data_IF_355918171362
#
_entry.id   IF_355918171362
#
_cell.length_a   1.000
_cell.length_b   1.000
_cell.length_c   1.000
_cell.angle_alpha   90.00
_cell.angle_beta   90.00
_cell.angle_gamma   90.00
#
_symmetry.space_group_name_H-M   'P 1'
#
loop_
_entity.id
_entity.type
_entity.pdbx_description
1 polymer ?
#
# COMPACT_ATOMS: atom_id res chain seq x y z
N UNK A 1 -18.84 12.91 22.06
CA UNK A 1 -17.52 13.55 21.18
C UNK A 1 -18.08 13.25 20.02
N UNK A 2 -18.06 13.82 19.22
CA UNK A 2 -18.06 13.87 17.82
C UNK A 2 -16.93 14.48 16.81
N UNK A 3 -16.58 14.40 15.52
CA UNK A 3 -15.95 14.69 15.17
C UNK A 3 -16.45 15.73 13.81
N UNK A 4 -17.37 15.16 13.40
CA UNK A 4 -18.46 15.94 12.08
C UNK A 4 -19.67 16.43 12.56
N UNK A 5 -20.48 17.36 11.87
CA UNK A 5 -21.29 17.81 11.74
C UNK A 5 -22.33 16.73 12.20
N UNK A 6 -23.52 17.22 13.64
CA UNK A 6 -23.97 16.07 14.05
C UNK A 6 -25.66 17.28 13.60
N UNK A 7 -26.62 16.25 13.37
CA UNK A 7 -28.12 16.47 13.15
C UNK A 7 -28.56 16.54 15.01
N UNK A 8 -28.75 17.71 15.39
CA UNK A 8 -29.90 17.57 16.47
C UNK A 8 -31.16 17.55 16.29
N UNK A 9 -32.02 16.87 17.03
CA UNK A 9 -33.32 16.81 16.86
C UNK A 9 -33.63 17.03 18.38
N UNK A 10 -35.10 18.06 18.06
CA UNK A 10 -35.80 18.42 19.56
C UNK A 10 -37.17 17.87 19.44
N UNK A 11 -37.42 17.08 20.72
CA UNK A 11 -38.09 15.91 20.76
C UNK A 11 -39.70 17.23 21.78
N UNK A 12 -39.47 18.30 21.14
CA UNK A 12 -40.31 19.05 22.15
C UNK A 12 -41.34 19.74 21.35
N UNK A 13 -43.14 19.74 21.45
CA UNK A 13 -44.24 20.15 20.86
C UNK A 13 -44.36 21.74 20.93
N UNK A 14 -43.84 22.34 21.84
CA UNK A 14 -44.12 23.30 22.04
C UNK A 14 -42.93 24.33 22.41
N UNK A 15 -42.06 23.88 21.63
CA UNK A 15 -40.34 25.09 21.35
C UNK A 15 -41.01 26.27 21.13
N UNK A 16 -40.54 27.36 21.96
CA UNK A 16 -40.48 28.95 22.10
C UNK A 16 -39.03 29.12 21.31
N UNK A 17 -38.19 28.75 21.86
CA UNK A 17 -36.51 28.98 21.48
C UNK A 17 -35.55 27.98 21.76
N UNK A 18 -34.47 28.04 20.68
CA UNK A 18 -33.49 27.26 20.68
C UNK A 18 -32.14 27.89 20.77
N UNK A 19 -31.30 27.95 21.92
CA UNK A 19 -30.06 28.32 21.60
C UNK A 19 -29.03 27.47 21.48
N UNK A 20 -27.96 27.71 20.87
CA UNK A 20 -26.29 26.67 21.09
C UNK A 20 -25.18 28.04 21.36
N UNK A 21 -25.23 27.73 22.64
CA UNK A 21 -23.66 28.89 23.36
C UNK A 21 -24.76 30.15 23.35
N UNK A 22 -25.73 30.69 24.09
CA UNK A 22 -26.81 31.42 24.06
C UNK A 22 -27.08 32.38 22.12
N UNK A 23 -26.75 31.95 21.60
CA UNK A 23 -27.23 32.43 20.03
C UNK A 23 -28.05 31.13 20.03
N UNK A 24 -29.50 32.60 19.33
CA UNK A 24 -30.68 31.47 18.89
C UNK A 24 -30.48 30.65 16.67
N UNK A 25 -30.62 29.18 17.65
CA UNK A 25 -30.54 28.84 16.35
C UNK A 25 -32.07 28.04 15.47
N UNK A 26 -32.34 28.29 14.17
CA UNK A 26 -33.56 28.09 13.91
C UNK A 26 -33.59 26.23 13.55
N UNK A 27 -34.86 25.52 13.95
CA UNK A 27 -35.74 24.53 13.25
C UNK A 27 -35.85 24.63 12.01
N UNK A 28 -35.58 23.12 11.58
CA UNK A 28 -36.44 22.94 10.61
C UNK A 28 -37.08 22.24 10.18
N UNK A 29 -38.16 21.79 9.28
CA UNK A 29 -39.53 21.19 9.16
C UNK A 29 -39.50 20.13 10.03
N UNK A 30 -38.28 19.16 10.21
CA UNK A 30 -38.72 18.38 11.26
C UNK A 30 -38.02 18.79 12.47
N UNK A 31 -37.88 19.69 12.90
CA UNK A 31 -37.76 19.94 14.40
C UNK A 31 -36.44 20.14 14.83
N UNK A 32 -35.15 19.89 13.42
CA UNK A 32 -33.71 19.89 13.81
C UNK A 32 -33.54 20.99 13.05
N UNK A 33 -31.80 21.21 13.73
CA UNK A 33 -30.91 21.52 13.03
C UNK A 33 -29.12 21.02 13.30
N UNK A 34 -28.22 21.25 12.67
CA UNK A 34 -27.17 21.02 12.46
C UNK A 34 -26.00 21.50 13.09
N UNK A 35 -25.41 21.10 14.29
CA UNK A 35 -24.36 21.61 15.15
C UNK A 35 -23.11 21.24 14.43
N UNK A 36 -22.27 22.37 13.78
CA UNK A 36 -21.27 22.55 13.03
C UNK A 36 -19.77 22.00 14.11
N UNK A 37 -18.87 21.72 13.96
CA UNK A 37 -17.57 21.15 15.02
C UNK A 37 -17.14 22.52 15.10
N UNK A 38 -16.79 22.60 16.29
CA UNK A 38 -16.17 23.49 16.81
C UNK A 38 -15.26 23.44 18.43
N UNK A 39 -14.26 23.43 19.07
CA UNK A 39 -13.34 23.73 19.71
C UNK A 39 -14.15 23.51 21.04
N UNK A 40 -14.15 22.65 21.74
CA UNK A 40 -14.85 22.44 23.39
C UNK A 40 -16.50 22.28 22.90
N UNK A 41 -17.04 22.06 24.55
CA UNK A 41 -19.00 21.80 24.49
C UNK A 41 -19.30 23.13 23.94
N UNK A 42 -20.43 22.69 23.29
CA UNK A 42 -21.64 23.43 22.81
C UNK A 42 -22.56 22.93 23.56
N UNK A 43 -23.28 24.17 24.19
CA UNK A 43 -24.50 24.42 25.19
C UNK A 43 -25.88 24.34 24.28
N UNK A 44 -26.80 23.62 24.15
CA UNK A 44 -27.66 24.05 24.01
C UNK A 44 -28.81 24.54 24.83
N UNK A 45 -29.57 24.97 24.58
CA UNK A 45 -30.87 25.08 25.81
C UNK A 45 -32.13 25.23 24.95
N UNK A 46 -33.03 24.36 25.46
CA UNK A 46 -34.55 24.44 25.02
C UNK A 46 -35.40 24.71 25.64
N UNK A 47 -36.42 26.28 25.11
CA UNK A 47 -37.00 27.03 25.95
C UNK A 47 -38.63 26.66 25.21
N UNK A 48 -39.50 26.11 26.02
CA UNK A 48 -41.18 26.24 25.98
C UNK A 48 -42.04 26.97 25.86
N UNK A 49 -42.90 27.44 25.18
CA UNK A 49 -43.94 28.29 25.40
C UNK A 49 -44.69 28.21 26.23
N UNK A 50 -44.57 27.57 27.80
CA UNK A 50 -44.59 28.15 29.21
C UNK A 50 -43.52 28.95 29.64
N UNK A 51 -41.93 28.91 29.33
CA UNK A 51 -41.41 29.15 29.94
C UNK A 51 -40.26 28.06 30.70
N UNK A 52 -40.16 27.10 30.49
CA UNK A 52 -39.80 25.85 31.17
C UNK A 52 -38.26 25.52 29.80
N UNK A 53 -37.01 25.62 30.84
CA UNK A 53 -36.10 25.15 29.92
C UNK A 53 -35.49 23.93 30.21
N UNK A 54 -34.81 23.01 29.24
CA UNK A 54 -34.21 22.32 29.35
C UNK A 54 -32.76 22.12 28.61
N UNK A 55 -31.53 21.86 28.84
CA UNK A 55 -30.14 22.48 28.72
C UNK A 55 -29.47 20.37 28.35
N UNK A 56 -28.72 20.78 27.70
CA UNK A 56 -27.59 19.76 26.99
C UNK A 56 -25.73 20.42 26.74
N UNK A 57 -25.03 19.89 26.73
CA UNK A 57 -24.02 20.39 26.44
C UNK A 57 -23.49 18.80 25.38
N UNK A 58 -23.16 19.15 24.04
CA UNK A 58 -22.51 18.03 23.10
C UNK A 58 -21.57 18.80 22.55
N UNK A 59 -20.13 17.41 22.34
CA UNK A 59 -18.76 18.22 22.39
C UNK A 59 -18.71 17.77 20.63
N UNK A 60 -18.43 18.82 19.71
CA UNK A 60 -18.22 18.23 18.51
C UNK A 60 -17.08 18.90 18.16
N UNK A 61 -15.70 18.09 18.04
CA UNK A 61 -14.59 18.96 17.77
C UNK A 61 -14.62 19.41 16.01
N UNK A 62 -13.41 20.35 16.12
CA UNK A 62 -12.96 21.06 14.35
C UNK A 62 -12.13 19.75 13.89
N UNK A 63 -11.56 18.50 14.50
CA UNK A 63 -10.27 17.93 13.97
C UNK A 63 -10.64 16.80 14.39
N UNK A 64 -10.00 15.41 13.29
CA UNK A 64 -10.17 14.52 13.50
C UNK A 64 -8.68 14.03 14.13
N UNK A 65 -8.75 13.13 15.00
CA UNK A 65 -7.64 12.91 15.79
C UNK A 65 -7.54 10.83 15.14
N UNK A 66 -6.59 10.92 14.57
CA UNK A 66 -6.66 9.21 14.02
C UNK A 66 -5.53 8.73 14.81
N UNK A 67 -6.25 7.26 14.49
CA UNK A 67 -4.81 6.28 15.19
C UNK A 67 -3.61 5.93 13.85
N UNK A 68 -2.71 5.19 14.08
CA UNK A 68 -1.69 4.36 12.90
C UNK A 68 -2.68 4.00 12.23
N UNK A 69 -2.15 4.09 11.32
CA UNK A 69 -1.98 3.29 9.70
C UNK A 69 -1.80 1.65 9.94
N UNK A 70 -3.43 1.48 9.51
CA UNK A 70 -3.52 0.05 9.33
C UNK A 70 -3.33 -0.87 8.32
N UNK A 71 -2.57 -1.72 7.65
CA UNK A 71 -2.73 -2.46 6.24
C UNK A 71 -3.82 -3.37 6.15
N UNK A 72 -4.36 -3.20 4.86
CA UNK A 72 -5.69 -4.12 4.70
C UNK A 72 -5.77 -4.98 4.57
N UNK A 73 -4.42 -5.58 3.80
CA UNK A 73 -3.26 -6.70 2.69
C UNK A 73 -3.81 -6.62 1.96
N UNK A 74 -4.73 -5.78 1.00
CA UNK A 74 -5.30 -5.33 -0.15
C UNK A 74 -4.55 -4.81 -1.08
N UNK A 75 -3.53 -3.89 -0.21
CA UNK A 75 -2.51 -2.49 -1.40
C UNK A 75 -3.10 -1.76 -0.88
N UNK A 76 -4.32 -1.44 0.17
CA UNK A 76 -4.91 0.02 0.89
C UNK A 76 -4.01 -0.20 2.23
N UNK A 77 -4.63 0.96 2.49
CA UNK A 77 -4.27 1.03 4.04
C UNK A 77 -5.35 1.79 4.66
N UNK A 78 -5.54 1.94 6.27
CA UNK A 78 -6.71 2.58 6.63
C UNK A 78 -6.09 2.67 8.41
N UNK A 79 -7.10 3.83 8.40
CA UNK A 79 -6.58 4.70 10.07
C UNK A 79 -7.86 5.40 10.63
N UNK A 80 -8.52 5.27 11.60
CA UNK A 80 -9.84 5.64 12.12
C UNK A 80 -9.92 6.56 13.14
N UNK A 81 -10.60 7.29 13.41
CA UNK A 81 -10.98 8.88 14.05
C UNK A 81 -10.97 8.00 15.56
N UNK A 82 -10.02 8.76 16.47
CA UNK A 82 -9.75 8.05 18.03
C UNK A 82 -10.88 8.76 18.61
N UNK A 83 -11.29 10.03 18.29
CA UNK A 83 -12.48 10.62 18.95
C UNK A 83 -13.98 10.19 18.59
N UNK A 84 -14.13 9.49 17.36
CA UNK A 84 -16.08 9.23 17.01
C UNK A 84 -15.19 7.82 16.20
N UNK A 85 -15.60 6.85 16.97
CA UNK A 85 -14.57 4.96 16.11
C UNK A 85 -15.54 5.21 15.10
N UNK A 86 -17.03 5.81 14.68
CA UNK A 86 -17.97 5.39 13.69
C UNK A 86 -17.80 6.08 12.16
N UNK A 87 -17.51 7.57 12.26
CA UNK A 87 -17.66 8.67 11.72
C UNK A 87 -16.32 8.75 10.33
N UNK A 88 -14.82 8.49 11.30
CA UNK A 88 -13.53 8.85 10.78
C UNK A 88 -12.52 7.99 10.24
N UNK A 89 -13.10 7.51 9.25
CA UNK A 89 -11.94 6.41 8.60
C UNK A 89 -11.79 6.46 7.25
N UNK A 90 -10.33 6.98 7.45
CA UNK A 90 -9.75 7.19 6.45
C UNK A 90 -8.86 6.02 5.76
N UNK A 91 -9.00 6.06 4.24
CA UNK A 91 -8.64 4.86 3.16
C UNK A 91 -7.69 5.49 2.39
N UNK A 92 -6.53 4.44 2.46
CA UNK A 92 -5.63 5.67 1.20
C UNK A 92 -4.72 4.00 0.64
N UNK A 93 -4.34 4.29 -0.44
CA UNK A 93 -3.83 2.78 -1.43
C UNK A 93 -2.16 3.28 -0.84
N UNK A 94 -1.78 1.90 -0.76
CA UNK A 94 -0.17 2.16 -0.31
C UNK A 94 0.66 2.33 -1.62
N UNK A 95 1.40 2.91 -1.06
CA UNK A 95 2.77 3.35 -1.54
C UNK A 95 4.35 3.76 -1.41
N UNK A 96 5.19 4.08 -2.46
CA UNK A 96 6.70 3.75 -2.10
C UNK A 96 7.19 2.64 -1.69
N UNK A 97 8.38 2.33 -1.82
CA UNK A 97 9.08 1.36 -1.69
C UNK A 97 9.56 0.84 -3.09
N UNK A 98 10.28 -0.41 -3.61
CA UNK A 98 10.51 -0.85 -4.80
C UNK A 98 10.56 -2.27 -4.60
N UNK A 99 9.33 -3.44 -5.34
CA UNK A 99 9.48 -4.18 -5.78
C UNK A 99 10.39 -5.04 -6.09
N UNK A 100 11.35 -5.82 -5.58
CA UNK A 100 12.04 -6.89 -6.42
C UNK A 100 11.35 -8.12 -7.34
N UNK A 101 12.62 -8.99 -7.83
CA UNK A 101 12.17 -10.27 -8.47
C UNK A 101 11.69 -11.14 -7.46
N UNK A 102 12.20 -10.75 -6.09
CA UNK A 102 11.61 -11.77 -4.73
C UNK A 102 10.83 -11.03 -3.71
N UNK A 103 10.88 -9.64 -3.52
CA UNK A 103 9.69 -9.26 -2.57
C UNK A 103 9.29 -7.98 -3.23
N UNK A 104 7.87 -7.79 -2.73
CA UNK A 104 7.32 -6.80 -3.07
C UNK A 104 7.61 -5.54 -2.12
N UNK A 105 6.90 -4.49 -2.82
CA UNK A 105 7.27 -3.14 -2.58
C UNK A 105 7.07 -2.96 -0.89
N UNK A 106 7.40 -1.89 -0.10
CA UNK A 106 6.94 -1.97 1.51
C UNK A 106 6.46 -0.77 1.25
N UNK A 107 4.87 -0.47 1.98
CA UNK A 107 4.71 0.66 1.43
C UNK A 107 5.36 1.98 2.70
N UNK A 108 5.82 2.95 2.21
CA UNK A 108 6.39 3.96 3.20
C UNK A 108 5.06 4.73 4.86
N UNK A 109 4.04 3.91 4.38
CA UNK A 109 3.03 4.69 5.33
C UNK A 109 2.75 3.80 6.31
N UNK A 110 2.33 2.44 5.83
CA UNK A 110 1.40 1.36 7.26
C UNK A 110 3.19 -0.12 7.18
N UNK A 111 4.45 0.38 6.90
CA UNK A 111 5.38 -0.60 6.82
C UNK A 111 5.23 -2.06 6.06
N UNK A 112 3.91 -2.14 5.65
CA UNK A 112 3.58 -3.35 4.60
C UNK A 112 3.94 -4.16 3.44
N UNK A 113 4.32 -5.42 2.88
CA UNK A 113 4.38 -5.32 1.43
C UNK A 113 2.91 -5.06 1.25
N UNK A 114 2.85 -5.17 -0.43
CA UNK A 114 1.88 -4.40 -1.04
C UNK A 114 2.12 -5.16 -2.37
N UNK A 115 1.42 -4.64 -3.72
CA UNK A 115 1.66 -5.17 -4.92
C UNK A 115 1.83 -5.99 -5.12
N UNK A 116 2.26 -6.18 -6.64
CA UNK A 116 2.97 -8.01 -7.07
C UNK A 116 4.45 -7.88 -6.83
N UNK A 117 5.37 -8.45 -7.73
CA UNK A 117 6.86 -8.82 -7.45
C UNK A 117 7.20 -7.91 -8.67
N UNK A 118 8.43 -7.49 -8.92
CA UNK A 118 8.89 -6.47 -10.20
C UNK A 118 9.56 -7.76 -10.15
N UNK A 119 9.74 -8.50 -11.62
CA UNK A 119 10.52 -9.40 -12.31
C UNK A 119 11.65 -9.26 -12.92
N UNK A 120 12.09 -8.09 -13.22
CA UNK A 120 12.68 -7.34 -13.86
C UNK A 120 13.54 -6.33 -13.25
N UNK A 121 13.08 -6.60 -12.10
CA UNK A 121 14.24 -6.01 -10.92
C UNK A 121 14.99 -6.77 -10.36
N UNK A 122 16.16 -7.57 -10.39
CA UNK A 122 17.10 -8.08 -9.74
C UNK A 122 18.38 -7.54 -9.07
N UNK A 123 18.32 -8.11 -7.58
CA UNK A 123 19.08 -7.17 -6.97
C UNK A 123 20.90 -7.64 -6.70
N UNK A 124 20.90 -8.71 -7.05
CA UNK A 124 21.95 -10.12 -7.25
C UNK A 124 22.20 -11.16 -8.43
N UNK A 125 21.92 -10.04 -9.44
CA UNK A 125 22.76 -10.87 -10.67
C UNK A 125 23.90 -10.67 -10.99
N UNK A 126 24.30 -12.48 -11.28
CA UNK A 126 26.03 -12.72 -11.26
C UNK A 126 26.25 -12.25 -12.62
N UNK A 127 27.39 -11.95 -12.97
CA UNK A 127 27.56 -12.05 -14.29
C UNK A 127 28.81 -13.29 -14.61
N UNK A 128 28.60 -13.90 -15.62
CA UNK A 128 29.63 -15.00 -16.02
C UNK A 128 29.81 -15.23 -17.45
N UNK A 129 31.56 -14.68 -18.00
CA UNK A 129 31.48 -14.46 -19.10
C UNK A 129 31.56 -15.73 -20.02
N UNK A 130 31.71 -15.85 -20.85
CA UNK A 130 31.74 -16.81 -22.03
C UNK A 130 33.26 -17.60 -21.86
N UNK A 131 32.77 -18.99 -21.65
CA UNK A 131 33.77 -19.85 -21.91
C UNK A 131 33.89 -20.92 -22.78
N UNK A 132 34.72 -20.67 -23.84
CA UNK A 132 34.99 -21.70 -24.81
C UNK A 132 35.00 -22.94 -24.50
N UNK A 133 34.56 -23.73 -25.41
CA UNK A 133 34.33 -25.39 -24.99
C UNK A 133 35.74 -26.00 -25.93
N UNK A 134 35.87 -26.90 -25.02
CA UNK A 134 37.15 -28.08 -25.67
C UNK A 134 36.96 -29.41 -25.78
N UNK A 135 37.68 -30.18 -26.21
CA UNK A 135 37.61 -31.52 -26.51
C UNK A 135 37.04 -32.56 -25.40
N UNK A 136 37.41 -31.73 -23.93
CA UNK A 136 37.88 -32.50 -22.77
C UNK A 136 36.54 -31.74 -22.27
N UNK A 137 36.57 -30.58 -22.12
CA UNK A 137 35.88 -29.84 -21.40
C UNK A 137 34.33 -28.77 -22.09
N UNK A 138 33.15 -28.75 -21.70
CA UNK A 138 31.71 -28.09 -22.34
C UNK A 138 32.44 -26.88 -21.63
N UNK A 139 31.98 -25.53 -22.65
CA UNK A 139 31.90 -24.21 -22.36
C UNK A 139 30.72 -23.95 -21.49
N UNK A 140 30.57 -22.43 -21.81
CA UNK A 140 29.48 -21.61 -21.98
C UNK A 140 29.10 -20.00 -22.47
N UNK A 141 28.23 -19.73 -22.89
CA UNK A 141 27.77 -18.50 -23.60
C UNK A 141 27.77 -17.49 -22.15
N UNK A 142 27.87 -16.22 -22.81
CA UNK A 142 27.63 -14.88 -21.36
C UNK A 142 26.79 -14.72 -21.09
N UNK A 143 26.51 -14.84 -19.67
CA UNK A 143 25.35 -14.98 -19.21
C UNK A 143 25.31 -14.58 -18.01
N UNK A 144 23.78 -13.98 -17.32
CA UNK A 144 23.74 -13.17 -15.91
C UNK A 144 22.50 -14.60 -15.38
N UNK A 145 23.03 -14.66 -13.61
CA UNK A 145 22.23 -15.14 -12.71
C UNK A 145 21.66 -14.32 -12.05
N UNK A 146 20.76 -14.92 -11.55
CA UNK A 146 20.07 -14.17 -10.39
C UNK A 146 20.15 -14.84 -9.36
N UNK A 147 20.85 -15.04 -8.11
CA UNK A 147 20.47 -15.75 -7.49
C UNK A 147 19.16 -15.65 -5.74
N UNK A 148 18.46 -14.71 -6.54
CA UNK A 148 17.16 -14.18 -5.74
C UNK A 148 16.53 -15.40 -6.22
N UNK A 149 15.68 -15.08 -7.24
CA UNK A 149 14.97 -15.70 -8.56
C UNK A 149 15.10 -16.97 -8.66
N UNK A 150 16.41 -17.18 -9.04
CA UNK A 150 17.34 -18.69 -9.60
C UNK A 150 17.21 -18.75 -11.01
N UNK A 151 16.58 -17.37 -11.66
CA UNK A 151 16.81 -17.84 -13.27
C UNK A 151 17.95 -17.09 -13.95
N UNK A 152 18.21 -17.68 -15.28
CA UNK A 152 19.28 -17.45 -15.71
C UNK A 152 18.67 -16.17 -17.26
N UNK A 153 19.99 -15.54 -17.66
CA UNK A 153 19.50 -14.65 -18.40
C UNK A 153 20.64 -14.02 -19.46
N UNK A 154 20.25 -13.62 -20.71
CA UNK A 154 21.23 -13.74 -22.27
C UNK A 154 21.85 -12.07 -21.98
N UNK A 155 21.35 -11.19 -21.01
CA UNK A 155 21.60 -9.97 -20.69
C UNK A 155 21.64 -9.34 -19.86
N UNK A 156 22.96 -7.80 -19.42
CA UNK A 156 23.32 -7.44 -18.11
C UNK A 156 22.01 -7.07 -17.07
N UNK A 157 20.85 -6.38 -18.27
CA UNK A 157 19.79 -6.11 -17.66
C UNK A 157 18.57 -7.01 -16.86
N UNK A 158 18.66 -8.31 -16.76
CA UNK A 158 18.16 -9.42 -16.12
C UNK A 158 16.55 -9.41 -17.09
N UNK A 159 16.59 -9.12 -18.76
CA UNK A 159 15.35 -8.56 -19.24
C UNK A 159 15.02 -10.09 -20.10
N UNK A 160 16.07 -10.67 -20.20
CA UNK A 160 15.69 -12.03 -21.55
C UNK A 160 16.24 -13.04 -20.48
N UNK A 161 15.42 -13.54 -19.98
CA UNK A 161 15.37 -15.72 -19.65
C UNK A 161 16.03 -15.82 -20.45
N UNK A 162 16.66 -17.37 -19.91
CA UNK A 162 16.87 -18.34 -20.87
C UNK A 162 17.14 -19.72 -19.96
N UNK A 163 16.70 -20.81 -20.29
CA UNK A 163 17.16 -21.68 -19.92
C UNK A 163 18.35 -22.11 -19.04
N UNK A 164 18.43 -22.67 -18.16
CA UNK A 164 19.75 -22.95 -17.87
C UNK A 164 20.63 -24.16 -18.40
N UNK A 165 20.31 -24.95 -19.67
CA UNK A 165 20.95 -25.83 -20.59
C UNK A 165 21.17 -25.22 -21.59
N UNK A 166 20.47 -23.39 -21.88
CA UNK A 166 21.37 -22.69 -23.25
C UNK A 166 22.29 -22.13 -22.84
N UNK A 167 22.79 -21.93 -21.57
CA UNK A 167 23.96 -21.17 -21.50
C UNK A 167 25.45 -22.05 -21.45
N UNK A 168 24.97 -23.31 -21.46
CA UNK A 168 26.33 -24.88 -21.86
C UNK A 168 26.42 -24.65 -23.10
N UNK A 169 27.94 -24.84 -23.48
CA UNK A 169 28.34 -25.10 -24.96
C UNK A 169 28.73 -26.45 -25.31
N UNK A 170 28.43 -27.29 -25.72
CA UNK A 170 28.87 -28.97 -26.09
C UNK A 170 30.33 -28.60 -26.47
N UNK A 171 30.61 -29.83 -25.56
CA UNK A 171 32.13 -30.02 -26.11
C UNK A 171 32.73 -30.18 -27.31
N UNK A 172 33.78 -29.97 -27.97
CA UNK A 172 34.39 -29.87 -29.07
C UNK A 172 34.25 -31.38 -29.57
N UNK A 173 34.63 -31.47 -30.95
CA UNK A 173 34.44 -33.41 -31.43
C UNK A 173 36.15 -32.99 -31.20
N UNK A 174 36.55 -34.98 -31.09
CA UNK A 174 37.95 -35.21 -30.55
C UNK A 174 38.54 -35.10 -31.86
N UNK A 175 39.52 -34.58 -32.18
CA UNK A 175 40.17 -34.31 -33.41
C UNK A 175 40.82 -35.74 -33.82
N UNK A 176 40.93 -35.87 -34.93
CA UNK A 176 41.13 -37.53 -35.58
C UNK A 176 42.66 -37.65 -35.15
N UNK A 177 42.93 -38.57 -34.67
CA UNK A 177 44.54 -38.74 -34.43
C UNK A 177 45.57 -38.37 -35.50
N UNK A 178 46.28 -38.25 -35.51
CA UNK A 178 47.39 -37.25 -36.83
C UNK A 178 48.21 -38.35 -36.82
N UNK A 179 47.76 -39.62 -36.98
CA UNK A 179 48.86 -40.67 -36.98
C UNK A 179 48.46 -41.58 -37.96
N UNK A 180 48.82 -41.72 -39.64
CA UNK A 180 49.27 -42.21 -40.36
C UNK A 180 50.13 -42.18 -41.36
N UNK A 181 51.20 -40.93 -41.39
CA UNK A 181 52.31 -41.11 -42.36
C UNK A 181 53.06 -42.68 -42.95
N UNK A 182 52.57 -43.95 -42.32
CA UNK A 182 53.39 -45.13 -42.71
C UNK A 182 52.96 -45.21 -44.37
N UNK A 183 54.14 -45.50 -45.08
CA UNK A 183 54.91 -46.37 -45.88
C UNK A 183 54.12 -46.34 -47.37
N UNK A 184 54.71 -45.46 -47.84
CA UNK A 184 54.69 -45.69 -49.54
C UNK A 184 56.30 -46.42 -49.40
N UNK A 185 56.38 -47.44 -49.77
CA UNK A 185 57.26 -48.35 -50.19
C UNK A 185 57.22 -48.43 -51.99
#
# INVERSE_FOLDING_TARGET
TYCEAQTVTIDEKYVDTVTVNGTAVTLDESGSFTLAPVEGGQRIIVTDKAGNTAEMTVTVNDGHTFSEWVSNGDGTHTRQCTVDGSNGLETKDCSGGTATCTERAVCEVCSKAYGELDPNNHTDLKHFPAKAATEDSEGNIEYWYCSGCGKYYSDKDGTKEIAKADTVTAKLPKSPPTGDTSNLM
#
